data_IF_494488390506
#
_entry.id   IF_494488390506
#
_cell.length_a   1.000
_cell.length_b   1.000
_cell.length_c   1.000
_cell.angle_alpha   90.00
_cell.angle_beta   90.00
_cell.angle_gamma   90.00
#
_symmetry.space_group_name_H-M   'P 1'
#
loop_
_entity.id
_entity.type
_entity.pdbx_description
1 polymer ?
#
# COMPACT_ATOMS: atom_id res chain seq x y z
N UNK A 1 11.61 12.95 11.77
CA UNK A 1 11.00 12.83 10.70
C UNK A 1 11.62 13.48 9.68
N UNK A 2 11.55 12.61 8.26
CA UNK A 2 12.08 12.64 7.30
C UNK A 2 11.39 13.13 6.18
N UNK A 3 12.10 14.04 5.10
CA UNK A 3 10.97 14.18 3.85
C UNK A 3 10.14 13.08 3.63
N UNK A 4 10.69 11.43 3.24
CA UNK A 4 10.00 10.13 3.61
C UNK A 4 8.65 10.63 3.72
N UNK A 5 8.98 10.65 5.47
CA UNK A 5 7.60 10.62 6.43
C UNK A 5 6.58 11.45 5.97
N UNK A 6 7.03 12.68 5.46
CA UNK A 6 6.08 13.77 5.20
C UNK A 6 5.54 13.11 3.74
N UNK A 7 6.21 12.70 2.48
CA UNK A 7 5.51 11.85 1.44
C UNK A 7 4.45 10.86 1.98
N UNK A 8 4.71 9.78 2.67
CA UNK A 8 3.68 8.84 3.17
C UNK A 8 2.80 9.56 3.92
N UNK A 9 2.65 10.36 5.05
CA UNK A 9 1.33 11.20 5.17
C UNK A 9 0.70 11.14 4.34
N UNK A 10 1.34 11.96 3.38
CA UNK A 10 0.70 12.89 2.69
C UNK A 10 -0.02 11.98 1.13
N UNK A 11 0.45 10.65 1.02
CA UNK A 11 -0.25 9.77 0.29
C UNK A 11 -1.21 8.73 1.44
N UNK A 12 -0.97 8.99 2.52
CA UNK A 12 -2.20 8.73 3.25
C UNK A 12 -3.40 9.07 3.20
N UNK A 13 -3.18 10.86 3.55
CA UNK A 13 -4.11 11.61 3.55
C UNK A 13 -4.77 11.72 2.41
N UNK A 14 -4.12 12.04 1.20
CA UNK A 14 -4.73 11.64 0.11
C UNK A 14 -5.48 10.47 -0.32
N UNK A 15 -5.34 9.28 0.11
CA UNK A 15 -5.90 8.02 -0.34
C UNK A 15 -7.46 7.94 0.76
N UNK A 16 -7.20 8.50 2.26
CA UNK A 16 -8.13 8.51 3.12
C UNK A 16 -9.36 9.67 2.41
N UNK A 17 -9.03 10.74 2.36
CA UNK A 17 -9.67 11.86 1.39
C UNK A 17 -10.31 11.12 -0.04
N UNK A 18 -9.40 10.29 -0.56
CA UNK A 18 -10.39 9.71 -1.79
C UNK A 18 -11.58 8.98 -1.11
N UNK A 19 -11.12 8.01 -0.45
CA UNK A 19 -11.88 6.77 0.33
C UNK A 19 -13.08 7.52 0.92
N UNK A 20 -13.11 8.82 1.91
CA UNK A 20 -14.11 9.66 1.99
C UNK A 20 -15.17 9.99 1.50
N UNK A 21 -14.21 10.84 0.22
CA UNK A 21 -15.63 11.44 -0.82
C UNK A 21 -16.09 10.27 -1.59
N UNK A 22 -15.74 8.84 -1.60
CA UNK A 22 -16.51 7.62 -2.87
C UNK A 22 -17.28 6.99 -1.56
N UNK A 23 -17.56 6.96 -0.45
CA UNK A 23 -18.81 7.01 0.60
C UNK A 23 -18.32 4.88 0.21
N UNK A 24 -19.64 4.24 0.35
CA UNK A 24 -19.12 2.79 0.48
C UNK A 24 -18.47 2.30 -1.13
N UNK A 25 -18.47 3.07 -2.47
CA UNK A 25 -17.01 2.68 -3.25
C UNK A 25 -16.12 2.70 -2.78
N UNK A 26 -15.72 3.58 -1.53
CA UNK A 26 -14.42 3.80 -1.15
C UNK A 26 -13.85 2.70 0.08
N UNK A 27 -14.51 2.10 0.73
CA UNK A 27 -14.39 0.69 1.31
C UNK A 27 -14.56 -0.65 0.28
N UNK A 28 -15.55 -0.86 -1.05
CA UNK A 28 -15.28 -1.85 -1.88
C UNK A 28 -13.78 -1.67 -3.17
N UNK A 29 -13.10 -0.16 -3.08
CA UNK A 29 -12.23 0.07 -3.27
C UNK A 29 -10.75 -0.25 -2.67
N UNK A 30 -10.95 -0.14 -1.42
CA UNK A 30 -10.35 -0.03 -0.46
C UNK A 30 -9.64 -1.95 -0.23
N UNK A 31 -10.18 -2.34 -0.10
CA UNK A 31 -10.74 -4.00 0.03
C UNK A 31 -10.18 -4.54 -1.46
N UNK A 32 -11.01 -4.13 -2.32
CA UNK A 32 -10.13 -4.47 -3.50
C UNK A 32 -8.58 -4.06 -3.93
N UNK A 33 -8.46 -3.01 -3.39
CA UNK A 33 -6.55 -2.52 -3.27
C UNK A 33 -5.96 -3.83 -2.50
N UNK A 34 -6.66 -3.90 -1.55
CA UNK A 34 -5.48 -4.74 -0.42
C UNK A 34 -5.84 -6.32 -1.44
N UNK A 35 -6.99 -6.89 -1.64
CA UNK A 35 -6.85 -7.83 -2.65
C UNK A 35 -6.25 -8.09 -4.10
N UNK A 36 -5.52 -7.12 -4.71
CA UNK A 36 -4.93 -6.70 -5.96
C UNK A 36 -3.74 -6.90 -5.24
N UNK A 37 -3.25 -6.04 -3.95
CA UNK A 37 -1.90 -6.55 -4.08
C UNK A 37 -1.81 -7.64 -3.39
N UNK A 38 -2.40 -8.11 -2.81
CA UNK A 38 -2.27 -9.68 -2.53
C UNK A 38 -2.19 -10.68 -3.73
N UNK A 39 -2.92 -10.66 -4.76
CA UNK A 39 -3.06 -11.41 -5.61
C UNK A 39 -2.28 -11.01 -6.71
N UNK A 40 -1.82 -9.89 -6.97
CA UNK A 40 -0.33 -9.60 -7.39
C UNK A 40 0.49 -10.30 -7.02
N UNK A 41 1.32 -9.96 -6.17
CA UNK A 41 2.30 -10.46 -5.04
C UNK A 41 2.29 -12.14 -4.98
N UNK A 42 1.15 -13.05 -5.30
CA UNK A 42 1.49 -14.02 -5.17
C UNK A 42 1.70 -14.80 -6.23
N UNK A 43 0.91 -14.25 -7.35
CA UNK A 43 0.78 -14.65 -8.80
C UNK A 43 1.31 -14.41 -9.76
N UNK A 44 2.35 -13.28 -9.45
CA UNK A 44 3.37 -12.53 -10.34
C UNK A 44 4.59 -11.62 -10.32
N UNK A 45 5.91 -11.66 -10.92
CA UNK A 45 6.42 -11.03 -10.47
C UNK A 45 7.16 -9.81 -11.32
N UNK A 46 7.66 -9.00 -10.77
CA UNK A 46 8.12 -7.74 -11.92
C UNK A 46 7.22 -7.28 -13.17
N UNK A 47 7.30 -6.62 -13.98
CA UNK A 47 6.71 -6.09 -14.88
C UNK A 47 5.79 -6.53 -15.39
N UNK A 48 5.02 -8.19 -15.12
CA UNK A 48 3.60 -8.27 -15.79
C UNK A 48 2.91 -8.41 -14.04
N UNK A 49 3.18 -8.28 -12.98
CA UNK A 49 2.68 -7.92 -11.57
C UNK A 49 2.34 -6.39 -11.69
N UNK A 50 3.07 -5.01 -12.46
CA UNK A 50 2.63 -4.40 -12.94
C UNK A 50 1.37 -4.15 -13.38
N UNK A 51 1.17 -5.08 -15.02
CA UNK A 51 -0.41 -5.04 -15.54
C UNK A 51 -1.65 -5.66 -15.37
N UNK A 52 -1.27 -6.97 -14.33
CA UNK A 52 -1.57 -7.39 -13.55
C UNK A 52 -2.52 -6.89 -12.23
N UNK A 53 -1.50 -5.95 -11.88
CA UNK A 53 -2.55 -5.16 -10.81
C UNK A 53 -3.25 -3.98 -11.61
N UNK A 54 -3.03 -3.61 -12.72
CA UNK A 54 -3.36 -2.13 -13.29
C UNK A 54 -4.83 -2.54 -14.04
N UNK A 55 -5.11 -3.87 -14.16
CA UNK A 55 -6.32 -4.45 -14.94
C UNK A 55 -6.74 -4.98 -14.02
N UNK A 56 -6.52 -5.43 -12.66
CA UNK A 56 -7.64 -5.92 -11.47
C UNK A 56 -7.58 -4.42 -10.69
N UNK A 57 -7.05 -3.44 -10.72
CA UNK A 57 -6.80 -2.54 -9.83
C UNK A 57 -8.19 -1.63 -10.60
N UNK A 58 -8.19 -1.44 -12.55
CA UNK A 58 -9.05 -1.42 -13.05
C UNK A 58 -10.44 -1.77 -12.78
N UNK A 59 -10.54 -2.90 -12.48
CA UNK A 59 -11.77 -3.47 -13.12
C UNK A 59 -12.32 -3.10 -11.18
N UNK A 60 -11.97 -3.35 -10.10
CA UNK A 60 -12.60 -3.26 -9.10
C UNK A 60 -12.74 -1.59 -9.13
N UNK A 61 -12.12 -0.34 -9.53
CA UNK A 61 -12.23 0.63 -9.58
C UNK A 61 -14.14 0.70 -10.33
N UNK A 62 -13.77 0.18 -11.52
CA UNK A 62 -15.36 0.00 -12.35
C UNK A 62 -16.06 -0.70 -11.59
N UNK A 63 -15.94 -2.04 -11.01
CA UNK A 63 -16.94 -2.47 -10.67
C UNK A 63 -17.66 -1.60 -9.22
N UNK A 64 -16.61 -0.90 -8.63
CA UNK A 64 -17.07 -0.31 -7.12
C UNK A 64 -18.26 0.72 -7.86
N UNK A 65 -17.76 1.46 -8.97
CA UNK A 65 -18.38 2.37 -9.50
C UNK A 65 -19.89 2.18 -10.57
N UNK A 66 -19.72 0.79 -10.45
CA UNK A 66 -20.96 0.33 -11.43
C UNK A 66 -22.48 -0.48 -10.28
N UNK A 67 -21.47 -0.82 -9.33
CA UNK A 67 -22.78 -1.67 -8.58
C UNK A 67 -23.10 -1.05 -7.12
N UNK A 68 -22.65 0.29 -7.16
CA UNK A 68 -22.91 1.38 -6.03
C UNK A 68 -23.61 2.15 -6.24
N UNK A 69 -24.99 2.65 -6.71
CA UNK A 69 -25.87 3.61 -6.80
C UNK A 69 -25.55 4.75 -5.70
N UNK A 70 -25.83 6.37 -6.33
CA UNK A 70 -25.64 7.30 -5.26
C UNK A 70 -26.42 7.20 -3.70
N UNK A 71 -25.81 6.46 -2.63
CA UNK A 71 -26.27 6.45 -1.38
C UNK A 71 -26.17 7.56 -0.69
N UNK A 72 -27.50 7.83 -0.70
CA UNK A 72 -27.53 9.34 0.40
C UNK A 72 -27.14 9.18 1.68
N UNK A 73 -27.38 7.90 2.73
CA UNK A 73 -26.67 7.94 3.92
C UNK A 73 -25.38 8.31 4.42
N UNK A 74 -25.32 9.22 5.40
CA UNK A 74 -24.00 9.68 6.38
C UNK A 74 -22.83 9.11 6.53
N UNK A 75 -23.51 7.58 6.63
CA UNK A 75 -22.47 6.66 7.19
C UNK A 75 -21.40 6.06 6.32
N UNK A 76 -22.15 6.15 5.13
CA UNK A 76 -20.92 5.83 4.13
C UNK A 76 -19.75 6.45 3.82
N UNK A 77 -19.87 7.82 4.53
CA UNK A 77 -18.72 8.40 4.18
C UNK A 77 -17.82 8.27 5.06
N UNK A 78 -18.06 7.89 6.19
CA UNK A 78 -17.03 6.39 7.09
C UNK A 78 -16.85 5.24 7.17
N UNK A 79 -17.09 4.53 5.98
CA UNK A 79 -16.75 3.73 5.98
C UNK A 79 -16.12 3.19 4.63
N UNK A 80 -16.22 4.44 3.39
CA UNK A 80 -15.24 4.86 2.50
C UNK A 80 -14.10 5.73 3.38
N UNK A 81 -14.15 6.52 3.81
CA UNK A 81 -12.91 7.03 4.80
C UNK A 81 -12.08 5.96 5.41
N UNK A 82 -12.38 4.46 5.61
CA UNK A 82 -12.04 3.30 6.71
C UNK A 82 -11.45 2.71 5.40
N UNK A 83 -11.77 2.47 4.11
CA UNK A 83 -11.87 1.49 3.04
C UNK A 83 -10.23 2.35 2.22
N UNK A 84 -10.38 4.09 2.36
CA UNK A 84 -8.93 5.20 1.68
C UNK A 84 -7.97 4.62 2.63
N UNK A 85 -8.42 4.63 4.23
CA UNK A 85 -7.47 4.52 5.14
C UNK A 85 -6.72 3.22 5.05
N UNK A 86 -7.06 2.08 5.51
CA UNK A 86 -6.80 0.71 4.89
C UNK A 86 -6.09 0.52 3.81
N UNK A 87 -6.29 0.91 2.34
CA UNK A 87 -5.20 0.83 1.45
C UNK A 87 -4.25 1.79 1.05
N UNK A 88 -4.82 3.26 1.98
CA UNK A 88 -3.20 3.91 2.02
C UNK A 88 -2.48 3.49 3.69
N UNK A 89 -3.15 2.92 4.10
CA UNK A 89 -1.79 1.99 5.17
C UNK A 89 -1.33 0.84 4.12
N UNK A 90 -1.83 0.25 3.45
CA UNK A 90 -1.18 -0.82 3.03
C UNK A 90 -0.54 -0.27 2.00
N UNK A 91 -0.28 0.36 1.10
CA UNK A 91 0.53 1.52 0.21
C UNK A 91 1.27 2.21 0.54
N UNK A 92 1.67 2.34 2.09
CA UNK A 92 2.26 3.42 2.76
C UNK A 92 3.08 2.33 2.92
N UNK A 93 2.86 0.98 3.78
CA UNK A 93 3.41 0.32 4.40
C UNK A 93 4.39 -0.51 3.37
N UNK A 94 3.75 -0.72 2.23
CA UNK A 94 4.63 -1.03 1.02
C UNK A 94 5.87 -0.03 0.73
N UNK A 95 5.63 1.02 0.07
CA UNK A 95 6.89 1.80 0.12
C UNK A 95 7.57 2.10 1.33
N UNK A 96 7.53 1.32 2.67
CA UNK A 96 8.36 1.68 3.95
C UNK A 96 9.01 0.10 3.61
N UNK A 97 8.42 -0.35 3.24
CA UNK A 97 8.96 -1.83 3.36
C UNK A 97 9.82 -2.13 1.58
N UNK A 98 9.30 -1.69 0.79
CA UNK A 98 9.73 -2.26 -0.40
C UNK A 98 11.03 -1.67 -1.14
N UNK A 99 12.04 -1.14 -0.02
CA UNK A 99 13.55 -0.73 -0.37
C UNK A 99 14.40 -2.28 -0.50
N UNK A 100 15.29 -2.98 -1.14
CA UNK A 100 15.76 -3.71 -1.60
C UNK A 100 17.14 -3.80 -0.27
N UNK A 101 16.78 -5.02 -0.05
CA UNK A 101 18.10 -5.57 1.71
C UNK A 101 19.68 -5.65 0.95
N UNK A 102 20.34 -5.17 1.77
CA UNK A 102 21.49 -5.13 0.87
C UNK A 102 22.02 -6.71 0.98
N UNK A 103 23.41 -7.03 0.00
CA UNK A 103 23.90 -8.53 0.37
C UNK A 103 24.69 -8.38 1.53
N UNK A 104 24.79 -7.57 2.47
CA UNK A 104 25.45 -7.73 3.98
C UNK A 104 24.40 -7.81 4.95
N UNK A 105 23.42 -8.04 4.24
CA UNK A 105 21.33 -7.97 5.09
C UNK A 105 21.47 -7.12 5.99
N UNK A 106 21.82 -5.77 5.60
CA UNK A 106 21.46 -4.36 5.93
C UNK A 106 19.99 -3.99 4.88
N UNK A 107 19.46 -3.85 5.89
CA UNK A 107 18.20 -2.87 5.11
C UNK A 107 18.15 -1.42 5.65
N UNK A 108 17.96 -0.26 4.92
CA UNK A 108 18.15 -0.42 4.02
C UNK A 108 19.34 -0.72 2.59
N UNK A 109 19.74 -1.25 1.25
CA UNK A 109 20.79 -1.40 0.73
C UNK A 109 22.02 -0.20 0.73
N UNK A 110 22.84 -0.02 0.93
CA UNK A 110 23.98 0.89 0.84
C UNK A 110 23.93 1.34 -0.43
N UNK A 111 23.24 0.53 -1.44
CA UNK A 111 23.88 1.50 -2.86
C UNK A 111 22.99 1.85 -3.45
N UNK A 112 21.81 2.46 -2.26
CA UNK A 112 20.82 3.24 -2.88
C UNK A 112 21.99 5.05 -2.37
N UNK A 113 21.05 5.77 -3.52
CA UNK A 113 21.81 6.99 -3.17
C UNK A 113 21.43 7.83 -2.16
N UNK A 114 22.67 8.70 -1.49
CA UNK A 114 22.56 8.82 0.03
C UNK A 114 21.60 9.82 0.45
N UNK A 115 20.90 10.69 0.03
CA UNK A 115 19.83 11.21 0.44
C UNK A 115 18.62 10.62 0.50
N UNK A 116 18.46 9.30 -0.40
CA UNK A 116 17.46 8.48 -0.17
C UNK A 116 17.92 7.03 1.24
N UNK A 117 18.92 6.66 1.16
CA UNK A 117 19.51 6.00 2.23
C UNK A 117 18.80 6.84 3.67
N UNK A 118 19.43 7.83 3.45
CA UNK A 118 19.21 8.65 4.84
C UNK A 118 17.94 9.09 5.31
N UNK A 119 16.97 8.91 4.30
CA UNK A 119 15.36 9.25 4.60
C UNK A 119 14.91 8.23 5.10
N UNK A 120 14.98 6.99 4.18
CA UNK A 120 14.67 6.04 4.79
C UNK A 120 15.15 5.53 5.89
N UNK A 121 16.43 5.08 6.32
CA UNK A 121 17.10 5.00 7.65
C UNK A 121 16.64 5.50 8.82
N UNK A 122 16.74 6.63 8.71
CA UNK A 122 15.69 7.61 9.48
C UNK A 122 14.42 8.12 10.09
N UNK A 123 13.75 7.12 8.45
CA UNK A 123 12.25 7.04 8.91
C UNK A 123 11.50 6.94 10.07
N UNK A 124 11.01 7.33 10.87
CA UNK A 124 9.78 6.83 11.93
C UNK A 124 8.90 5.77 11.38
N UNK A 125 8.20 5.47 10.15
CA UNK A 125 7.20 4.96 10.02
C UNK A 125 8.13 3.54 9.30
N UNK A 126 9.30 3.71 8.80
CA UNK A 126 10.27 2.30 8.86
C UNK A 126 10.39 1.66 9.70
N UNK A 127 10.91 2.34 10.97
CA UNK A 127 10.99 1.66 12.66
C UNK A 127 9.65 0.95 12.98
N UNK A 128 8.69 1.99 12.65
CA UNK A 128 7.56 1.08 13.77
C UNK A 128 7.29 -0.48 12.58
N UNK A 129 7.40 -0.07 11.47
CA UNK A 129 6.83 -1.42 10.04
C UNK A 129 7.82 -2.45 10.25
N UNK A 130 9.57 -2.37 10.49
CA UNK A 130 10.33 -3.27 10.51
C UNK A 130 9.79 -4.54 11.15
N UNK A 131 8.92 -4.81 12.56
CA UNK A 131 8.82 -6.26 12.70
C UNK A 131 7.85 -6.77 11.94
N UNK A 132 7.54 -6.14 10.68
CA UNK A 132 6.59 -7.24 9.95
C UNK A 132 7.44 -7.77 9.02
N UNK A 133 8.83 -8.05 8.92
CA UNK A 133 10.06 -8.65 8.73
C UNK A 133 10.24 -10.34 9.36
N UNK A 134 9.54 -10.16 10.55
CA UNK A 134 9.91 -11.05 11.34
C UNK A 134 8.06 -11.83 11.47
N UNK A 135 7.30 -11.36 11.17
CA UNK A 135 5.81 -11.40 11.01
C UNK A 135 5.38 -12.83 10.88
N UNK A 136 3.73 -12.92 10.45
CA UNK A 136 3.10 -13.72 9.69
C UNK A 136 3.77 -13.87 8.01
N UNK A 137 3.27 -15.21 7.45
CA UNK A 137 3.89 -15.21 6.01
C UNK A 137 3.15 -14.29 5.29
N UNK A 138 1.73 -14.17 5.37
CA UNK A 138 0.58 -13.76 4.59
C UNK A 138 0.60 -12.03 4.78
N UNK A 139 1.05 -11.34 6.12
CA UNK A 139 1.67 -10.39 6.31
C UNK A 139 2.88 -9.81 5.49
N UNK A 140 3.79 -10.78 5.04
CA UNK A 140 5.26 -10.00 4.13
C UNK A 140 4.55 -10.43 2.85
N UNK A 141 3.70 -11.29 2.39
CA UNK A 141 3.64 -10.93 1.04
C UNK A 141 2.41 -9.53 0.79
N UNK A 142 1.63 -9.48 1.81
CA UNK A 142 0.57 -8.79 1.57
C UNK A 142 1.59 -7.07 1.29
N UNK A 143 2.50 -6.89 2.33
CA UNK A 143 2.99 -5.67 2.87
C UNK A 143 3.95 -5.51 1.87
N UNK A 144 5.50 -6.57 1.48
CA UNK A 144 6.55 -6.79 1.38
C UNK A 144 6.42 -7.29 -0.17
N UNK A 145 6.81 -6.41 -1.34
CA UNK A 145 6.54 -6.30 -2.52
C UNK A 145 7.66 -7.33 -2.96
N UNK A 146 7.59 -8.21 -3.96
CA UNK A 146 9.23 -8.95 -4.20
C UNK A 146 9.31 -10.42 -2.75
N UNK A 147 9.05 -10.28 -1.93
CA UNK A 147 8.96 -11.39 -0.94
C UNK A 147 9.65 -12.67 -1.03
N UNK A 148 9.10 -13.65 -2.02
CA UNK A 148 9.69 -14.85 -2.56
C UNK A 148 10.30 -14.88 -3.27
N UNK A 149 11.29 -13.73 -3.69
CA UNK A 149 12.59 -14.14 -4.53
C UNK A 149 13.53 -13.65 -3.46
N UNK A 150 13.52 -13.48 -1.76
CA UNK A 150 14.51 -12.96 -1.29
C UNK A 150 14.88 -14.17 -0.03
#
# INVERSE_FOLDING_TARGET
MTWFDALLVTLLALTAALGARRGLAGLAWGLGVVAVCFVSNFFLHGWPALVLALVLGFGVAWFSQRLIGPALETWHIALGALGGLIAGLVLVSSLALGFPIGTDNQYPTNKLPPSVHDAVVNSYVQKILFPVFNGNDALKTLLIPDFSQR
#
